data_IF_364311865593
#
_entry.id   IF_364311865593
#
_cell.length_a   1.000
_cell.length_b   1.000
_cell.length_c   1.000
_cell.angle_alpha   90.00
_cell.angle_beta   90.00
_cell.angle_gamma   90.00
#
_symmetry.space_group_name_H-M   'P 1'
#
loop_
_entity.id
_entity.type
_entity.pdbx_description
1 polymer ?
#
# COMPACT_ATOMS: atom_id res chain seq x y z
N UNK A 1 9.29 -2.95 -15.60
CA UNK A 1 8.64 -4.61 -15.65
C UNK A 1 7.31 -4.04 -14.74
N UNK A 2 6.34 -5.03 -15.36
CA UNK A 2 5.18 -4.56 -14.38
C UNK A 2 4.77 -5.75 -14.06
N UNK A 3 3.98 -6.02 -12.82
CA UNK A 3 3.60 -6.92 -11.95
C UNK A 3 2.08 -6.69 -11.28
N UNK A 4 1.20 -7.58 -11.03
CA UNK A 4 0.51 -7.23 -10.53
C UNK A 4 0.13 -8.30 -9.05
N UNK A 5 -1.28 -8.23 -8.37
CA UNK A 5 -1.55 -8.66 -7.34
C UNK A 5 -3.06 -10.04 -7.52
N UNK A 6 -3.09 -10.96 -6.92
CA UNK A 6 -4.56 -11.65 -7.04
C UNK A 6 -5.33 -11.76 -5.78
N UNK A 7 -6.39 -11.32 -5.83
CA UNK A 7 -7.32 -11.30 -4.90
C UNK A 7 -8.40 -10.40 -4.73
N UNK A 8 -9.67 -10.71 -4.18
CA UNK A 8 -11.40 -10.18 -4.09
C UNK A 8 -10.80 -8.90 -3.07
N UNK A 9 -10.92 -7.90 -3.24
CA UNK A 9 -10.99 -6.64 -2.29
C UNK A 9 -12.06 -6.80 -1.59
N UNK A 10 -12.43 -6.20 -0.22
CA UNK A 10 -12.87 -6.13 0.70
C UNK A 10 -15.04 -5.63 -0.10
N UNK A 11 -14.49 -4.52 -0.84
CA UNK A 11 -15.87 -4.31 -0.92
C UNK A 11 -16.59 -4.93 -2.63
N UNK A 12 -15.85 -5.97 -2.81
CA UNK A 12 -15.92 -6.59 -3.41
C UNK A 12 -16.26 -8.19 -3.58
N UNK A 13 -16.60 -8.72 -2.12
CA UNK A 13 -16.40 -9.53 -1.57
C UNK A 13 -18.13 -10.55 -1.76
N UNK A 14 -18.79 -9.79 -2.25
CA UNK A 14 -19.87 -9.94 -2.94
C UNK A 14 -19.91 -10.77 -4.04
N UNK A 15 -18.71 -10.91 -5.00
CA UNK A 15 -18.36 -11.30 -6.32
C UNK A 15 -18.62 -13.45 -6.16
N UNK A 16 -18.22 -13.68 -4.56
CA UNK A 16 -17.94 -15.21 -4.50
C UNK A 16 -19.48 -15.96 -4.39
N UNK A 17 -20.71 -15.20 -3.61
CA UNK A 17 -21.99 -15.38 -3.44
C UNK A 17 -22.52 -15.51 -4.96
N UNK A 18 -22.24 -14.44 -5.79
CA UNK A 18 -22.77 -14.34 -7.12
C UNK A 18 -22.20 -15.16 -7.96
N UNK A 19 -20.87 -16.26 -8.00
CA UNK A 19 -19.86 -17.01 -8.88
C UNK A 19 -21.28 -17.95 -9.48
N UNK A 20 -20.93 -18.08 -10.48
CA UNK A 20 -21.71 -19.10 -11.52
C UNK A 20 -21.61 -20.71 -10.17
N UNK A 21 -20.53 -20.57 -9.99
CA UNK A 21 -20.37 -22.20 -9.35
C UNK A 21 -20.21 -21.98 -8.00
N UNK A 22 -20.54 -20.70 -7.49
CA UNK A 22 -20.38 -20.35 -6.03
C UNK A 22 -19.16 -20.01 -5.60
N UNK A 23 -19.28 -19.49 -4.18
CA UNK A 23 -17.85 -19.59 -3.48
C UNK A 23 -16.52 -20.20 -4.03
N UNK A 24 -16.95 -22.04 -3.56
CA UNK A 24 -16.08 -22.18 -4.23
C UNK A 24 -15.30 -22.56 -5.26
N UNK A 25 -15.95 -22.40 -6.15
CA UNK A 25 -15.65 -22.04 -7.83
C UNK A 25 -14.87 -21.06 -8.19
N UNK A 26 -15.40 -19.78 -7.13
CA UNK A 26 -14.16 -18.21 -7.29
C UNK A 26 -13.25 -19.11 -6.71
N UNK A 27 -13.14 -19.58 -5.71
CA UNK A 27 -11.47 -19.78 -4.91
C UNK A 27 -10.69 -20.97 -5.45
N UNK A 28 -11.62 -21.79 -6.17
CA UNK A 28 -10.57 -22.95 -7.21
C UNK A 28 -9.83 -21.59 -8.24
N UNK A 29 -10.91 -21.02 -9.11
CA UNK A 29 -10.51 -19.96 -10.27
C UNK A 29 -8.99 -19.15 -9.68
N UNK A 30 -9.55 -18.60 -8.63
CA UNK A 30 -8.00 -17.90 -7.56
C UNK A 30 -7.28 -18.58 -7.51
N UNK A 31 -7.08 -19.60 -7.52
CA UNK A 31 -5.95 -20.70 -6.97
C UNK A 31 -5.50 -21.68 -8.13
N UNK A 32 -6.26 -21.42 -9.46
CA UNK A 32 -5.54 -22.21 -10.27
C UNK A 32 -4.84 -21.18 -11.14
N UNK A 33 -5.80 -19.52 -11.17
CA UNK A 33 -4.76 -18.36 -11.62
C UNK A 33 -3.73 -18.01 -10.50
N UNK A 34 -3.61 -18.35 -9.60
CA UNK A 34 -2.49 -17.94 -8.70
C UNK A 34 -1.46 -19.00 -9.27
N UNK A 35 -1.53 -20.12 -9.13
CA UNK A 35 -0.53 -21.13 -9.94
C UNK A 35 -0.02 -21.49 -10.85
N UNK A 36 -0.94 -20.70 -12.05
CA UNK A 36 -0.54 -20.82 -13.68
C UNK A 36 0.27 -19.39 -13.49
N UNK A 37 0.13 -18.59 -12.62
CA UNK A 37 0.58 -17.35 -13.10
C UNK A 37 2.13 -17.18 -13.01
N UNK A 38 2.74 -16.20 -14.35
CA UNK A 38 3.99 -16.08 -14.31
C UNK A 38 4.83 -15.46 -13.26
N UNK A 39 5.84 -15.93 -12.78
CA UNK A 39 6.23 -15.40 -11.64
C UNK A 39 6.83 -13.43 -11.61
N UNK A 40 6.75 -13.09 -13.32
CA UNK A 40 7.36 -11.88 -13.45
C UNK A 40 6.48 -11.09 -13.71
N UNK A 41 5.10 -11.92 -13.41
CA UNK A 41 3.95 -11.34 -13.46
C UNK A 41 3.08 -11.20 -12.21
N UNK A 42 3.17 -11.89 -11.58
CA UNK A 42 2.40 -12.26 -10.28
C UNK A 42 3.30 -11.76 -8.80
N UNK A 43 3.07 -10.83 -7.95
CA UNK A 43 3.61 -10.82 -6.81
C UNK A 43 3.28 -11.26 -5.20
N UNK A 44 2.33 -11.14 -4.93
CA UNK A 44 1.37 -11.23 -3.83
C UNK A 44 -0.16 -11.40 -3.85
N UNK A 45 -0.46 -12.07 -2.91
CA UNK A 45 -1.87 -12.63 -2.97
C UNK A 45 -2.26 -11.11 -2.12
N UNK A 46 -3.19 -10.31 -2.94
CA UNK A 46 -4.00 -9.31 -2.68
C UNK A 46 -4.68 -8.32 -3.72
N UNK A 47 -5.33 -7.59 -3.76
CA UNK A 47 -5.77 -6.77 -2.92
C UNK A 47 -6.55 -7.59 -2.09
N UNK A 48 -6.52 -7.86 -0.63
CA UNK A 48 -7.64 -8.68 0.47
C UNK A 48 -7.20 -7.91 1.86
N UNK A 49 -8.80 -8.31 2.63
CA UNK A 49 -8.43 -7.82 3.82
C UNK A 49 -9.71 -6.94 4.06
N UNK A 50 -10.10 -6.05 4.69
CA UNK A 50 -11.41 -5.54 5.93
C UNK A 50 -11.48 -3.70 5.42
N UNK A 51 -12.95 -3.49 4.86
CA UNK A 51 -13.16 -2.09 4.57
C UNK A 51 -14.66 -1.88 5.58
N UNK A 52 -14.69 -1.24 6.71
CA UNK A 52 -15.62 -1.13 7.45
C UNK A 52 -16.21 0.27 7.44
N UNK A 53 -15.58 0.96 6.40
CA UNK A 53 -16.31 2.12 5.84
C UNK A 53 -16.94 2.03 4.64
N UNK A 54 -16.80 1.17 4.26
CA UNK A 54 -17.90 0.59 3.02
C UNK A 54 -18.68 -0.67 2.99
N UNK A 55 -19.84 -1.05 4.32
CA UNK A 55 -20.15 -2.13 4.31
C UNK A 55 -21.56 -1.91 3.31
N UNK A 56 -21.97 -0.81 2.27
CA UNK A 56 -22.79 -0.81 1.82
C UNK A 56 -22.32 -1.44 0.61
N UNK A 57 -20.84 -1.59 0.59
CA UNK A 57 -20.51 -2.60 -0.39
C UNK A 57 -20.42 -3.78 -0.31
N UNK A 58 -19.96 -4.30 0.68
CA UNK A 58 -19.80 -5.33 1.07
C UNK A 58 -20.09 -5.65 2.65
N UNK A 59 -21.29 -5.83 2.82
CA UNK A 59 -21.74 -6.94 4.29
C UNK A 59 -20.60 -7.11 5.37
N UNK A 60 -20.49 -6.70 6.24
CA UNK A 60 -19.16 -7.23 7.41
C UNK A 60 -18.84 -8.56 7.29
N UNK A 61 -20.00 -9.29 7.54
CA UNK A 61 -20.14 -10.30 7.89
C UNK A 61 -19.29 -11.18 6.48
N UNK A 62 -19.66 -11.07 5.17
CA UNK A 62 -19.41 -11.53 4.16
C UNK A 62 -17.80 -11.02 3.70
N UNK A 63 -17.80 -9.88 4.20
CA UNK A 63 -15.81 -9.51 4.25
C UNK A 63 -15.09 -10.35 4.91
N UNK A 64 -15.56 -11.01 6.02
CA UNK A 64 -14.78 -11.56 7.30
C UNK A 64 -14.94 -13.00 6.77
N UNK A 65 -16.21 -13.58 6.47
CA UNK A 65 -16.15 -14.76 5.65
C UNK A 65 -14.79 -14.68 4.35
N UNK A 66 -15.11 -14.03 3.19
CA UNK A 66 -14.00 -14.05 2.32
C UNK A 66 -12.87 -13.65 2.57
N UNK A 67 -12.49 -12.67 3.62
CA UNK A 67 -10.45 -12.88 3.86
C UNK A 67 -10.28 -14.05 4.65
N UNK A 68 -11.47 -14.50 5.49
CA UNK A 68 -11.11 -15.52 6.15
C UNK A 68 -10.13 -17.14 5.35
N UNK A 69 -10.93 -16.80 4.04
CA UNK A 69 -11.24 -17.68 2.53
C UNK A 69 -9.87 -17.78 2.14
N UNK A 70 -10.10 -16.72 1.64
CA UNK A 70 -8.33 -16.24 1.00
C UNK A 70 -7.50 -16.14 1.51
N UNK A 71 -7.47 -16.03 3.13
CA UNK A 71 -6.13 -16.42 3.72
C UNK A 71 -5.82 -17.65 4.24
N UNK A 72 -6.53 -18.61 4.35
CA UNK A 72 -6.69 -19.99 4.67
C UNK A 72 -6.54 -20.94 2.89
N UNK A 73 -6.57 -19.70 1.81
CA UNK A 73 -6.34 -20.48 0.66
C UNK A 73 -5.15 -20.07 0.27
N UNK A 74 -4.05 -18.57 0.60
CA UNK A 74 -2.87 -18.51 0.73
C UNK A 74 -2.18 -19.44 1.59
N UNK A 75 -2.40 -19.57 2.83
CA UNK A 75 -1.90 -20.54 3.23
C UNK A 75 -2.20 -22.30 2.93
N UNK A 76 -2.76 -22.52 2.37
CA UNK A 76 -2.69 -23.76 1.79
C UNK A 76 -1.74 -24.01 0.47
N UNK A 77 -1.16 -23.10 -0.40
CA UNK A 77 -0.35 -22.94 -1.37
C UNK A 77 0.86 -23.81 -0.85
N UNK A 78 1.73 -24.20 -1.67
CA UNK A 78 2.60 -25.01 -1.59
C UNK A 78 4.35 -23.90 -1.06
N UNK A 79 4.08 -23.04 -1.80
CA UNK A 79 4.83 -21.61 -1.65
C UNK A 79 4.08 -20.20 -1.22
N UNK A 80 3.70 -20.21 -0.51
CA UNK A 80 2.84 -18.76 -0.23
C UNK A 80 3.12 -17.53 -0.52
N UNK A 81 2.84 -16.86 -1.82
CA UNK A 81 3.61 -15.27 -2.00
C UNK A 81 3.04 -14.47 -1.02
N UNK A 82 3.76 -13.64 -0.79
CA UNK A 82 2.90 -12.27 0.41
C UNK A 82 1.95 -12.09 -0.04
N UNK A 83 1.71 -11.02 0.82
CA UNK A 83 0.32 -11.00 1.28
C UNK A 83 0.58 -8.98 1.16
N UNK A 84 -0.98 -8.63 0.38
CA UNK A 84 -1.17 -7.50 -0.01
C UNK A 84 -2.19 -6.87 0.27
N UNK A 85 -2.52 -6.11 1.61
CA UNK A 85 -3.04 -6.41 2.97
C UNK A 85 -4.09 -5.00 2.91
N UNK A 86 -5.48 -5.06 2.75
CA UNK A 86 -6.53 -3.60 2.87
C UNK A 86 -7.09 -4.03 4.06
N UNK A 87 -6.73 -2.50 5.08
CA UNK A 87 -7.33 -2.59 6.49
C UNK A 87 -7.98 -1.04 6.97
N UNK A 88 -9.14 -1.00 6.87
CA UNK A 88 -9.93 0.02 6.86
C UNK A 88 -11.03 0.21 8.53
N UNK A 89 -10.94 0.37 9.24
CA UNK A 89 -11.73 0.93 10.41
C UNK A 89 -12.11 -0.15 10.87
N UNK A 90 -11.05 -1.45 10.73
CA UNK A 90 -11.54 -2.88 11.00
C UNK A 90 -9.94 -3.71 11.88
N UNK A 91 -9.10 -2.77 12.11
CA UNK A 91 -7.73 -3.39 12.63
C UNK A 91 -8.10 -4.96 13.85
N UNK A 92 -9.17 -4.74 14.87
CA UNK A 92 -9.14 -5.93 15.50
C UNK A 92 -9.51 -7.09 14.97
N UNK A 93 -10.41 -6.91 14.13
CA UNK A 93 -10.87 -8.48 13.50
C UNK A 93 -9.86 -8.47 12.15
N UNK A 94 -9.04 -7.90 11.80
CA UNK A 94 -8.20 -7.64 10.45
C UNK A 94 -7.49 -8.87 11.01
N UNK A 95 -6.51 -8.14 12.34
CA UNK A 95 -5.40 -8.88 12.87
C UNK A 95 -5.92 -10.24 13.58
N UNK A 96 -6.59 -10.03 14.04
CA UNK A 96 -7.58 -11.56 14.82
C UNK A 96 -7.12 -12.84 13.57
N UNK A 97 -7.45 -12.14 12.48
CA UNK A 97 -7.73 -13.48 11.19
C UNK A 97 -6.45 -13.69 10.75
N UNK A 98 -5.61 -12.94 11.05
CA UNK A 98 -4.10 -13.06 10.45
C UNK A 98 -3.26 -13.98 11.47
N UNK A 99 -3.52 -13.16 12.90
CA UNK A 99 -3.10 -13.69 13.79
C UNK A 99 -3.28 -15.60 13.81
N UNK A 100 -4.31 -15.86 13.78
CA UNK A 100 -5.26 -17.30 13.93
C UNK A 100 -4.43 -17.96 12.90
N UNK A 101 -3.98 -17.27 12.01
CA UNK A 101 -3.07 -18.11 10.63
C UNK A 101 -2.12 -18.23 10.89
N UNK A 102 -1.37 -16.82 11.37
CA UNK A 102 0.31 -17.05 11.58
C UNK A 102 1.23 -17.84 10.87
N UNK A 103 0.98 -19.19 11.62
CA UNK A 103 2.14 -20.38 11.60
C UNK A 103 1.90 -20.78 10.04
N UNK A 104 1.03 -20.51 9.89
CA UNK A 104 0.26 -21.40 8.24
C UNK A 104 0.30 -20.06 6.91
N UNK A 105 0.36 -18.73 7.59
CA UNK A 105 1.13 -17.66 6.60
C UNK A 105 2.63 -17.32 5.98
N UNK A 106 2.54 -16.93 4.84
CA UNK A 106 3.91 -16.32 4.80
C UNK A 106 4.22 -15.36 6.00
N UNK A 107 5.59 -15.67 6.05
CA UNK A 107 5.56 -14.23 7.74
C UNK A 107 6.38 -13.47 6.28
N UNK A 108 5.49 -12.78 5.23
CA UNK A 108 6.16 -11.57 4.24
C UNK A 108 4.53 -11.23 3.81
N UNK A 109 4.18 -9.95 4.48
CA UNK A 109 3.47 -9.24 3.72
C UNK A 109 3.08 -7.03 4.54
N UNK A 110 2.60 -6.66 3.03
CA UNK A 110 2.58 -5.48 3.52
C UNK A 110 0.86 -5.01 3.96
N UNK A 111 0.67 -4.34 5.15
CA UNK A 111 -0.75 -3.90 5.16
C UNK A 111 -0.45 -2.32 4.31
N UNK A 112 -0.86 -2.99 3.36
CA UNK A 112 -0.94 -0.95 2.25
C UNK A 112 -1.62 0.12 2.84
N UNK A 113 -1.43 1.63 2.18
CA UNK A 113 -2.40 2.44 2.42
C UNK A 113 -2.50 2.97 3.36
N UNK A 114 -1.93 2.71 4.50
CA UNK A 114 -2.19 2.53 6.49
C UNK A 114 -2.49 4.32 6.50
N UNK A 115 -3.45 3.77 6.95
CA UNK A 115 -4.10 5.24 7.61
C UNK A 115 -4.37 5.16 9.18
N UNK A 116 -3.89 3.97 10.08
CA UNK A 116 -4.55 3.72 11.17
C UNK A 116 -4.01 4.42 12.15
N UNK A 117 -4.16 4.20 13.70
CA UNK A 117 -3.54 4.60 14.86
C UNK A 117 -2.09 4.37 14.89
N UNK A 118 -1.72 4.86 15.70
CA UNK A 118 -0.50 4.42 16.52
C UNK A 118 -0.31 3.42 17.05
N UNK A 119 -0.96 3.17 18.21
CA UNK A 119 -1.22 1.55 18.56
C UNK A 119 -1.35 0.60 17.79
N UNK A 120 -2.26 0.71 16.33
CA UNK A 120 -2.32 -0.37 15.30
C UNK A 120 -1.57 -0.49 14.93
N UNK A 121 -0.57 0.58 13.73
CA UNK A 121 0.89 0.44 13.46
C UNK A 121 1.92 -0.33 14.08
N UNK A 122 2.59 -0.11 15.48
CA UNK A 122 2.88 -1.07 16.60
C UNK A 122 2.89 -2.29 16.35
N UNK A 123 1.33 -2.71 16.60
CA UNK A 123 0.94 -4.19 16.93
C UNK A 123 0.81 -5.00 15.67
N UNK A 124 1.02 -4.05 14.31
CA UNK A 124 1.06 -4.39 12.90
C UNK A 124 2.63 -5.13 13.09
N UNK A 125 3.58 -3.92 13.53
CA UNK A 125 5.14 -4.59 13.36
C UNK A 125 5.62 -5.67 14.35
N UNK A 126 5.17 -5.85 15.27
CA UNK A 126 5.09 -6.28 16.32
C UNK A 126 4.81 -7.89 16.11
N UNK A 127 3.64 -7.65 15.08
CA UNK A 127 3.46 -8.95 14.29
C UNK A 127 4.12 -9.52 13.21
N UNK A 128 4.94 -8.44 13.13
CA UNK A 128 5.94 -8.89 11.83
C UNK A 128 5.48 -8.81 10.42
N UNK A 129 4.43 -7.89 10.55
CA UNK A 129 3.94 -6.92 9.12
C UNK A 129 4.78 -5.99 8.83
N UNK A 130 4.64 -5.41 7.56
CA UNK A 130 5.38 -4.19 7.14
C UNK A 130 4.30 -3.19 6.90
N UNK A 131 4.57 -1.99 6.44
CA UNK A 131 3.42 -1.09 6.35
C UNK A 131 3.84 0.02 5.32
N UNK A 132 2.77 0.20 4.12
CA UNK A 132 2.56 1.09 3.18
C UNK A 132 2.07 2.46 3.63
N UNK A 133 2.26 3.19 2.93
CA UNK A 133 2.80 4.73 3.48
C UNK A 133 2.47 5.44 1.88
N UNK A 134 1.44 6.22 1.74
CA UNK A 134 1.33 7.46 0.18
C UNK A 134 0.62 8.66 1.09
N UNK A 135 0.10 9.28 -0.08
CA UNK A 135 -0.30 10.29 0.11
C UNK A 135 -1.44 10.37 1.39
N UNK A 136 -2.63 9.31 1.06
CA UNK A 136 -3.24 9.48 2.29
C UNK A 136 -3.30 9.25 4.15
N UNK A 137 -1.93 8.17 3.50
CA UNK A 137 -1.67 8.01 5.30
C UNK A 137 -0.96 9.28 5.63
N UNK A 138 -0.35 10.42 5.05
CA UNK A 138 0.33 11.88 5.60
C UNK A 138 -0.72 12.92 5.53
N UNK A 139 -2.13 12.43 5.28
CA UNK A 139 -3.18 13.34 5.35
C UNK A 139 -3.59 14.23 6.84
N UNK A 140 -3.68 13.94 7.86
CA UNK A 140 -3.84 14.48 8.93
C UNK A 140 -2.54 14.04 10.03
N UNK A 141 -2.59 15.47 10.94
CA UNK A 141 -1.47 15.16 11.89
C UNK A 141 -0.70 14.14 12.61
N UNK A 142 -1.84 13.29 12.73
CA UNK A 142 -1.97 11.82 13.28
C UNK A 142 -0.93 10.56 12.52
N UNK A 143 -1.41 10.85 11.32
CA UNK A 143 -0.56 9.84 10.29
C UNK A 143 0.98 10.48 10.30
N UNK A 144 1.18 11.77 10.39
CA UNK A 144 2.68 11.97 10.25
C UNK A 144 3.22 11.34 11.44
N UNK A 145 2.67 11.29 12.58
CA UNK A 145 3.20 11.19 14.54
C UNK A 145 3.24 9.13 13.78
N UNK A 146 2.04 8.44 13.36
CA UNK A 146 2.29 7.04 12.71
C UNK A 146 4.09 7.43 11.72
N UNK A 147 4.23 7.82 10.97
CA UNK A 147 5.45 7.86 9.84
C UNK A 147 6.54 7.90 10.50
N UNK A 148 6.27 9.05 11.50
CA UNK A 148 7.58 9.35 12.33
C UNK A 148 7.70 8.33 13.19
N UNK A 149 7.45 7.43 13.54
CA UNK A 149 7.57 6.12 14.51
C UNK A 149 7.99 4.66 13.83
N UNK A 150 7.42 4.82 12.26
CA UNK A 150 7.76 4.07 11.77
C UNK A 150 8.79 3.41 11.59
N UNK A 151 9.16 1.92 11.93
CA UNK A 151 10.91 1.49 11.55
C UNK A 151 11.20 1.60 10.28
N UNK A 152 12.25 2.08 9.70
CA UNK A 152 12.68 1.80 7.85
C UNK A 152 12.69 0.77 7.64
N UNK A 153 13.33 -0.05 8.57
CA UNK A 153 13.09 -1.77 7.88
C UNK A 153 11.34 -2.07 7.28
N UNK A 154 10.30 -1.53 8.04
CA UNK A 154 9.37 -2.26 7.92
C UNK A 154 8.58 -1.19 7.32
N UNK A 155 9.09 -0.35 6.27
CA UNK A 155 8.29 0.98 5.43
C UNK A 155 8.50 0.12 3.93
N UNK A 156 7.36 0.45 3.69
CA UNK A 156 7.02 0.60 1.92
C UNK A 156 6.70 2.44 1.65
N UNK A 157 6.68 2.15 0.24
CA UNK A 157 6.00 3.62 -0.04
C UNK A 157 5.78 3.07 -1.45
N UNK A 158 4.04 3.63 -1.40
CA UNK A 158 3.30 3.69 -2.87
C UNK A 158 2.62 5.45 -3.07
N UNK A 159 1.53 5.42 -4.03
CA UNK A 159 1.02 6.47 -4.76
C UNK A 159 -0.46 6.32 -4.64
N UNK A 160 -0.94 4.95 -4.56
CA UNK A 160 -2.89 4.45 -4.49
C UNK A 160 -3.01 5.11 -5.87
N UNK A 161 -2.48 5.58 -7.17
CA UNK A 161 -2.59 6.21 -7.99
C UNK A 161 -3.37 5.44 -8.75
N UNK A 162 -5.10 5.98 -9.13
CA UNK A 162 -5.28 7.50 -9.56
C UNK A 162 -5.50 8.51 -7.93
N UNK A 163 -5.82 7.87 -7.03
CA UNK A 163 -5.87 8.41 -5.34
C UNK A 163 -4.81 8.91 -4.85
N UNK A 164 -5.05 9.54 -3.46
CA UNK A 164 -4.38 10.08 -2.75
C UNK A 164 -3.13 10.78 -2.92
N UNK A 165 -3.38 11.89 -3.90
CA UNK A 165 -2.89 13.21 -4.24
C UNK A 165 -2.32 13.66 -2.87
N UNK A 166 -1.56 14.19 -2.72
CA UNK A 166 -0.98 15.07 -1.68
C UNK A 166 -1.53 16.52 -1.75
N UNK A 167 -2.23 17.14 -0.92
CA UNK A 167 -2.95 18.29 -1.40
C UNK A 167 -2.43 19.81 -0.62
N UNK A 168 -2.48 20.71 -0.62
CA UNK A 168 -2.09 21.66 0.04
C UNK A 168 -2.66 21.91 1.50
N UNK A 169 -3.77 21.08 1.71
CA UNK A 169 -4.67 21.20 3.00
C UNK A 169 -4.18 19.84 3.74
N UNK A 170 -3.32 18.93 3.48
CA UNK A 170 -2.66 18.17 3.81
C UNK A 170 -1.51 18.47 5.30
N UNK A 171 -1.71 17.70 6.08
CA UNK A 171 -0.69 17.96 7.04
C UNK A 171 0.81 17.79 6.26
N UNK A 172 0.94 16.46 5.03
CA UNK A 172 2.30 16.86 4.82
C UNK A 172 2.84 17.99 4.08
N UNK A 173 2.01 18.86 3.30
CA UNK A 173 2.05 20.09 3.01
C UNK A 173 3.29 20.81 3.38
N UNK A 174 3.07 20.95 4.68
CA UNK A 174 4.42 21.39 5.53
C UNK A 174 5.77 20.86 5.60
N UNK A 175 6.01 19.62 5.05
CA UNK A 175 6.98 18.99 4.81
C UNK A 175 7.69 18.87 3.15
N UNK A 176 6.78 18.97 2.53
CA UNK A 176 6.92 19.04 0.90
C UNK A 176 6.63 20.60 0.19
N UNK A 177 6.38 21.84 1.13
CA UNK A 177 5.90 23.14 0.65
C UNK A 177 7.18 23.82 0.76
N UNK A 178 7.57 25.00 -0.48
CA UNK A 178 8.41 25.71 -0.69
C UNK A 178 9.06 26.46 1.52
N UNK A 179 8.38 26.30 2.07
CA UNK A 179 8.63 27.03 3.17
C UNK A 179 8.72 26.20 4.17
N UNK A 180 9.37 24.87 3.97
CA UNK A 180 9.52 23.97 4.77
C UNK A 180 11.38 24.54 5.30
N UNK A 181 11.38 24.39 6.48
CA UNK A 181 12.69 24.65 7.26
C UNK A 181 13.37 23.91 8.29
N UNK A 182 12.96 22.54 8.09
CA UNK A 182 13.30 21.79 8.89
C UNK A 182 14.57 20.33 8.94
N UNK A 183 14.97 19.34 9.36
CA UNK A 183 15.60 18.40 8.97
C UNK A 183 15.73 18.39 7.79
N UNK A 184 16.83 18.36 7.32
CA UNK A 184 16.84 17.53 5.64
C UNK A 184 16.42 18.40 4.46
N UNK A 185 16.27 20.14 5.02
CA UNK A 185 15.79 21.54 4.03
C UNK A 185 17.05 21.56 3.11
N UNK A 186 18.16 21.37 3.62
CA UNK A 186 19.09 20.99 2.65
C UNK A 186 19.46 19.69 2.24
N UNK A 187 18.16 18.54 1.97
CA UNK A 187 18.95 17.89 1.15
C UNK A 187 18.45 18.09 -0.34
N UNK A 188 19.56 17.61 -1.56
CA UNK A 188 20.33 17.43 -2.33
C UNK A 188 19.26 16.77 -3.17
N UNK A 189 18.88 16.14 -3.46
CA UNK A 189 17.92 14.91 -3.63
C UNK A 189 16.83 15.43 -3.62
N UNK A 190 15.94 15.36 -2.05
CA UNK A 190 14.77 16.62 -1.84
C UNK A 190 14.36 17.48 -2.91
N UNK A 191 15.53 18.43 -3.16
CA UNK A 191 15.29 19.64 -4.31
C UNK A 191 15.69 19.26 -5.70
N UNK A 192 16.05 18.26 -6.26
CA UNK A 192 16.06 18.03 -7.53
C UNK A 192 14.71 17.16 -7.62
N UNK A 193 14.21 16.05 -6.40
CA UNK A 193 13.06 15.56 -6.54
C UNK A 193 11.54 16.29 -6.74
N UNK A 194 11.68 17.49 -5.77
CA UNK A 194 10.69 18.88 -6.00
C UNK A 194 10.64 19.75 -7.14
N UNK A 195 11.93 19.85 -7.31
CA UNK A 195 12.24 20.81 -8.92
C UNK A 195 11.76 20.34 -10.03
N UNK A 196 11.75 19.13 -10.52
CA UNK A 196 10.84 18.00 -11.27
C UNK A 196 9.76 18.09 -11.72
N UNK A 197 9.30 17.95 -10.01
CA UNK A 197 7.80 17.73 -10.09
C UNK A 197 7.05 19.17 -10.50
N UNK A 198 7.54 20.09 -9.85
CA UNK A 198 7.03 21.54 -10.37
C UNK A 198 7.15 22.16 -11.57
N UNK A 199 8.34 21.40 -12.52
CA UNK A 199 8.12 21.29 -14.07
C UNK A 199 6.70 20.30 -14.50
N UNK A 200 6.44 19.86 -13.88
CA UNK A 200 5.48 18.83 -14.76
C UNK A 200 3.95 20.03 -15.19
N UNK A 201 3.75 19.93 -16.33
CA UNK A 201 2.81 19.99 -16.86
C UNK A 201 1.32 20.10 -16.52
N UNK A 202 0.49 20.80 -15.33
CA UNK A 202 -0.90 20.15 -15.18
C UNK A 202 -2.22 20.84 -15.60
N UNK A 203 -3.09 20.16 -16.23
CA UNK A 203 -4.41 20.55 -17.31
C UNK A 203 -5.61 19.85 -16.78
N UNK A 204 -6.69 20.44 -17.15
CA UNK A 204 -7.92 19.73 -16.70
C UNK A 204 -7.89 18.70 -18.09
N UNK A 205 -8.70 17.61 -17.70
CA UNK A 205 -9.03 16.35 -18.23
C UNK A 205 -9.51 16.44 -19.98
N UNK A 206 -10.24 17.20 -20.04
CA UNK A 206 -10.78 18.19 -21.53
C UNK A 206 -9.49 18.50 -22.55
N UNK A 207 -8.25 18.67 -21.69
CA UNK A 207 -7.15 19.56 -22.75
C UNK A 207 -5.97 18.52 -22.22
N UNK A 208 -6.31 16.95 -22.12
CA UNK A 208 -4.73 16.15 -22.00
C UNK A 208 -4.44 16.22 -23.10
N UNK A 209 -2.61 16.44 -22.98
CA UNK A 209 -1.96 16.20 -24.40
C UNK A 209 -0.70 15.45 -23.64
N UNK A 210 0.37 14.11 -24.41
CA UNK A 210 1.40 13.72 -24.35
C UNK A 210 2.35 14.46 -23.63
N UNK A 211 2.71 13.89 -22.56
CA UNK A 211 3.63 14.45 -21.45
C UNK A 211 3.15 15.52 -20.71
N UNK A 212 2.20 15.61 -20.37
CA UNK A 212 1.13 16.92 -19.30
C UNK A 212 0.42 15.52 -18.22
N UNK A 213 0.08 16.22 -17.17
CA UNK A 213 -0.54 15.33 -16.08
C UNK A 213 -1.75 15.81 -16.06
N UNK A 214 -3.06 15.45 -16.05
CA UNK A 214 -4.02 15.69 -15.39
C UNK A 214 -4.69 16.33 -13.96
N UNK A 215 -4.98 17.40 -13.60
CA UNK A 215 -5.08 17.80 -12.45
C UNK A 215 -6.32 16.87 -11.14
N UNK A 216 -5.31 16.29 -10.42
CA UNK A 216 -6.72 15.43 -9.55
C UNK A 216 -6.62 14.02 -9.73
N UNK A 217 -5.51 14.00 -10.66
CA UNK A 217 -5.29 12.23 -10.87
C UNK A 217 -3.51 12.20 -10.46
N UNK A 218 -3.60 11.18 -9.00
CA UNK A 218 -2.11 11.16 -8.86
C UNK A 218 -1.60 10.08 -9.85
N UNK A 219 -0.55 9.96 -10.11
CA UNK A 219 0.48 9.21 -11.24
C UNK A 219 1.58 8.49 -10.27
N UNK A 220 2.19 7.53 -11.12
CA UNK A 220 3.28 6.49 -9.80
C UNK A 220 4.18 7.55 -10.00
N UNK A 221 4.70 8.14 -11.08
CA UNK A 221 5.63 9.39 -10.74
C UNK A 221 6.28 10.09 -9.75
N UNK A 222 5.13 10.54 -9.28
CA UNK A 222 4.73 11.28 -7.94
C UNK A 222 5.40 10.81 -6.41
N UNK A 223 5.55 9.40 -6.76
CA UNK A 223 6.07 8.21 -5.43
C UNK A 223 7.51 9.35 -4.83
N UNK A 224 7.97 10.32 -5.20
CA UNK A 224 9.14 10.88 -5.22
C UNK A 224 8.91 11.82 -3.80
N UNK A 225 7.73 12.44 -4.37
CA UNK A 225 7.13 13.38 -3.43
C UNK A 225 7.12 12.51 -1.84
N UNK A 226 6.24 11.29 -1.98
CA UNK A 226 5.57 10.82 -0.60
C UNK A 226 7.31 10.35 -0.04
N UNK A 227 8.14 9.99 -0.62
CA UNK A 227 9.43 9.58 -0.29
C UNK A 227 10.63 10.90 0.83
N UNK A 228 10.24 11.98 -0.18
CA UNK A 228 10.66 13.32 0.42
C UNK A 228 9.78 13.80 2.09
N UNK A 229 8.73 13.41 1.65
CA UNK A 229 7.61 13.53 2.92
C UNK A 229 8.41 12.60 4.23
N UNK A 230 7.97 11.38 3.98
CA UNK A 230 8.96 10.10 4.97
C UNK A 230 9.96 10.90 5.55
N UNK A 231 10.84 11.24 4.70
CA UNK A 231 12.18 11.43 4.93
C UNK A 231 12.39 13.11 6.19
N UNK A 232 11.21 13.75 5.76
CA UNK A 232 11.68 15.24 6.23
C UNK A 232 11.02 15.05 7.88
N UNK A 233 10.00 14.17 7.41
CA UNK A 233 9.10 13.58 9.01
C UNK A 233 9.86 12.70 9.81
N UNK A 234 10.50 11.87 9.29
CA UNK A 234 11.78 10.97 9.68
C UNK A 234 12.51 12.00 10.45
N UNK A 235 13.34 12.76 9.95
CA UNK A 235 14.58 13.80 10.10
C UNK A 235 15.43 12.87 9.27
N UNK A 236 15.51 12.03 8.62
CA UNK A 236 16.69 11.11 7.74
C UNK A 236 16.83 11.74 6.42
N UNK A 237 17.57 11.35 6.10
CA UNK A 237 18.08 11.62 4.24
C UNK A 237 17.13 11.22 3.30
N UNK A 238 16.51 11.64 2.25
CA UNK A 238 15.89 11.10 1.28
C UNK A 238 16.15 9.91 0.63
N UNK A 239 18.07 9.74 0.77
CA UNK A 239 18.41 8.41 0.34
C UNK A 239 18.02 7.27 1.25
N UNK A 240 18.45 7.51 1.93
CA UNK A 240 18.10 6.52 3.54
C UNK A 240 16.92 6.16 3.61
N UNK A 241 15.66 6.87 2.93
CA UNK A 241 14.43 6.42 2.46
C UNK A 241 14.10 5.81 1.85
N UNK A 242 14.78 6.18 0.86
CA UNK A 242 14.66 5.46 -0.63
C UNK A 242 15.16 3.93 -0.91
N UNK A 243 16.53 4.10 -0.09
CA UNK A 243 17.01 2.53 -0.14
C UNK A 243 16.26 1.85 0.82
N UNK A 244 15.79 2.19 1.69
CA UNK A 244 15.22 1.22 2.86
C UNK A 244 13.98 0.99 2.32
N UNK A 245 13.11 1.40 1.31
CA UNK A 245 11.29 1.25 1.05
C UNK A 245 12.23 0.30 0.13
N UNK A 246 12.83 0.65 -1.08
CA UNK A 246 13.71 -0.08 -2.29
C UNK A 246 13.62 -1.54 -1.81
N UNK A 247 15.13 -1.59 -0.79
CA UNK A 247 15.26 -3.16 -0.27
C UNK A 247 14.06 -4.04 0.47
N UNK A 248 12.89 -3.21 1.03
CA UNK A 248 12.11 -3.54 1.55
C UNK A 248 11.47 -4.28 0.59
N UNK A 249 10.79 -3.95 -0.56
CA UNK A 249 10.04 -4.07 -1.56
C UNK A 249 10.58 -4.84 -2.05
N UNK A 250 12.36 -4.61 -2.63
CA UNK A 250 12.70 -5.89 -3.31
C UNK A 250 12.22 -7.37 -2.02
N UNK A 251 12.84 -7.77 -1.21
CA UNK A 251 12.86 -8.55 -0.65
C UNK A 251 11.46 -9.30 -0.55
N UNK A 252 10.03 -8.07 -0.01
CA UNK A 252 8.89 -8.35 -0.07
C UNK A 252 8.28 -9.47 -1.05
N UNK A 253 8.52 -8.48 -2.62
CA UNK A 253 8.09 -9.06 -3.56
C UNK A 253 8.67 -9.75 -4.82
N UNK A 254 10.47 -9.80 -4.61
CA UNK A 254 10.68 -10.72 -5.07
C UNK A 254 11.58 -9.90 -6.18
N UNK A 255 11.72 -8.88 -6.29
CA UNK A 255 11.80 -8.07 -7.47
C UNK A 255 13.63 -8.00 -7.61
N UNK A 256 13.83 -9.10 -8.50
CA UNK A 256 15.93 -8.72 -9.20
C UNK A 256 16.00 -7.57 -9.83
N UNK A 257 17.17 -7.19 -9.47
CA UNK A 257 18.15 -6.64 -9.98
C UNK A 257 18.29 -6.46 -11.42
N UNK A 258 18.02 -5.42 -12.45
CA UNK A 258 18.45 -5.50 -13.72
C UNK A 258 19.84 -5.78 -13.76
N UNK A 259 20.23 -7.09 -14.43
CA UNK A 259 22.05 -6.93 -14.29
C UNK A 259 22.37 -5.85 -15.42
#
# INVERSE_FOLDING_TARGET
LLSCTIGVHPCSTQTFDTHPDGPEGLLTELRTLILSAPPSAFVAIGEIGLDYDRLTLSPKDTQLAYFRAQLDLAASLPSPPPLFLHSRAAHEDFLHELTLRAERLPKRGVVHSFTGTMVEMQELVEAGWDVGINGCSIRAAEGIDVVRALPLERLHVETDGPWCEMRPTHASAAFVGPTYDGPGKDDEVAKVVLEREAGYRWVKKERWAEGTLVKGRNEPCLIGRVVVAVARIKGVSVQEVAEAAWGNSRRMFGFKEEA
#
